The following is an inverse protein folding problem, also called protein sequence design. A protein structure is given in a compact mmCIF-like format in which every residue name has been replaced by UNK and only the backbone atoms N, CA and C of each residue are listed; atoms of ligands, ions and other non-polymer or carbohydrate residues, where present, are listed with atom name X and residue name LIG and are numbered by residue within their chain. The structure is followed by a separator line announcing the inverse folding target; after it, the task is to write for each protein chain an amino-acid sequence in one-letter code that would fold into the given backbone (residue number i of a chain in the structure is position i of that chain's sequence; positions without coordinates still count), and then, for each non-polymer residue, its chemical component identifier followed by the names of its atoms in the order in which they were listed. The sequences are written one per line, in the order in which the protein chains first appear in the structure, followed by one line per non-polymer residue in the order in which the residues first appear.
data_IF_219679568249
#
_entry.id   IF_219679568249
#
_cell.length_a   1.000
_cell.length_b   1.000
_cell.length_c   1.000
_cell.angle_alpha   90.00
_cell.angle_beta   90.00
_cell.angle_gamma   90.00
#
_symmetry.space_group_name_H-M   'P 1'
#
loop_
_entity.id
_entity.type
_entity.pdbx_description
1 polymer ?
#
# COMPACT_ATOMS: atom_id res chain seq x y z
N UNK A 1 15.93 -14.25 -14.41
CA UNK A 1 15.49 -13.43 -15.79
C UNK A 1 14.54 -12.57 -15.08
N UNK A 2 13.25 -12.67 -14.45
CA UNK A 2 12.30 -11.81 -14.17
C UNK A 2 12.37 -10.90 -13.09
N UNK A 3 13.32 -11.25 -12.43
CA UNK A 3 13.25 -10.81 -11.19
C UNK A 3 14.15 -9.45 -11.38
N UNK A 4 15.79 -9.66 -12.19
CA UNK A 4 16.61 -8.59 -12.54
C UNK A 4 15.98 -7.91 -13.62
N UNK A 5 14.72 -8.05 -14.57
CA UNK A 5 13.70 -7.08 -14.85
C UNK A 5 13.22 -6.26 -14.14
N UNK A 6 12.63 -6.72 -13.23
CA UNK A 6 11.93 -5.93 -12.52
C UNK A 6 12.85 -5.05 -11.56
N UNK A 7 13.97 -5.36 -11.28
CA UNK A 7 15.38 -4.34 -10.50
C UNK A 7 15.34 -3.11 -11.35
N UNK A 8 15.18 -3.37 -12.40
CA UNK A 8 15.27 -2.03 -13.60
C UNK A 8 14.60 -1.15 -13.99
N UNK A 9 12.88 -1.51 -12.92
CA UNK A 9 12.07 -0.85 -13.76
C UNK A 9 12.39 0.57 -12.74
N UNK A 10 12.05 1.55 -13.82
CA UNK A 10 11.45 3.51 -13.21
C UNK A 10 10.13 3.55 -12.41
N UNK A 11 9.20 3.04 -12.73
CA UNK A 11 7.94 3.40 -12.04
C UNK A 11 7.02 1.89 -11.62
N UNK A 12 6.45 2.20 -10.16
CA UNK A 12 5.51 0.91 -9.92
C UNK A 12 4.31 1.60 -10.14
N UNK A 13 3.17 0.89 -10.45
CA UNK A 13 2.07 0.85 -10.00
C UNK A 13 1.42 -0.03 -9.74
N UNK A 14 0.90 0.22 -8.22
CA UNK A 14 0.19 -0.69 -7.57
C UNK A 14 -1.39 -0.29 -7.65
N UNK A 15 -1.90 -1.10 -8.21
CA UNK A 15 -3.52 -0.78 -8.43
C UNK A 15 -3.92 -2.04 -8.30
N UNK A 16 -3.53 -3.37 -7.33
CA UNK A 16 -3.64 -4.49 -7.33
C UNK A 16 -5.00 -4.39 -5.95
N UNK A 17 -5.82 -5.49 -6.22
CA UNK A 17 -6.64 -5.38 -5.06
C UNK A 17 -7.98 -6.53 -5.04
N UNK A 18 -8.74 -7.21 -5.29
CA UNK A 18 -10.15 -7.66 -5.62
C UNK A 18 -10.69 -6.77 -4.74
N UNK A 19 -12.05 -6.76 -5.73
CA UNK A 19 -12.89 -6.04 -4.69
C UNK A 19 -13.95 -7.46 -4.00
N UNK A 20 -13.74 -7.19 -2.67
CA UNK A 20 -14.28 -8.94 -1.53
C UNK A 20 -14.73 -8.32 -0.74
N UNK A 21 -15.84 -7.52 -0.75
CA UNK A 21 -16.28 -7.32 1.00
C UNK A 21 -16.59 -7.96 1.69
N UNK A 22 -16.92 -9.78 1.06
CA UNK A 22 -17.22 -10.71 2.53
C UNK A 22 -15.50 -11.07 2.92
N UNK A 23 -14.69 -11.04 2.20
CA UNK A 23 -13.47 -11.48 2.48
C UNK A 23 -13.72 -11.41 4.21
N UNK A 24 -12.35 -12.52 4.76
CA UNK A 24 -12.50 -12.32 6.50
C UNK A 24 -11.31 -11.71 6.53
N UNK A 25 -10.87 -11.25 7.59
CA UNK A 25 -9.94 -10.52 7.96
C UNK A 25 -8.64 -10.88 7.85
N UNK A 26 -8.32 -12.30 7.80
CA UNK A 26 -7.64 -13.26 7.40
C UNK A 26 -6.99 -13.25 5.72
N UNK A 27 -8.07 -13.31 4.65
CA UNK A 27 -7.61 -13.07 3.48
C UNK A 27 -7.67 -11.53 3.22
N UNK A 28 -8.21 -10.62 3.66
CA UNK A 28 -8.30 -9.13 3.57
C UNK A 28 -6.21 -8.77 4.08
N UNK A 29 -6.29 -9.31 4.85
CA UNK A 29 -4.45 -8.97 5.27
C UNK A 29 -3.78 -9.98 4.58
N UNK A 30 -4.03 -11.14 4.16
CA UNK A 30 -2.83 -11.88 3.03
C UNK A 30 -2.72 -11.07 1.97
N UNK A 31 -4.26 -10.21 1.08
CA UNK A 31 -3.83 -9.59 -0.12
C UNK A 31 -3.23 -8.50 0.11
N UNK A 32 -4.07 -7.55 0.90
CA UNK A 32 -3.50 -5.96 1.02
C UNK A 32 -2.75 -5.84 1.82
N UNK A 33 -2.28 -6.40 2.95
CA UNK A 33 -1.47 -5.50 4.35
C UNK A 33 0.49 -6.46 3.17
N UNK A 34 0.05 -8.19 2.89
CA UNK A 34 1.36 -9.08 2.57
C UNK A 34 1.44 -8.00 1.46
N UNK A 35 0.36 -7.85 0.23
CA UNK A 35 0.78 -6.99 -0.64
C UNK A 35 1.59 -5.82 -0.61
N UNK A 36 0.71 -5.13 0.26
CA UNK A 36 1.83 -3.91 0.57
C UNK A 36 3.30 -3.67 0.80
N UNK A 37 3.23 -4.97 1.73
CA UNK A 37 4.88 -5.09 2.18
C UNK A 37 5.43 -5.53 1.36
N UNK A 38 5.24 -6.77 0.25
CA UNK A 38 5.99 -7.46 -0.32
C UNK A 38 6.54 -6.26 -1.51
N UNK A 39 5.48 -5.48 -2.30
CA UNK A 39 5.90 -4.25 -3.43
C UNK A 39 6.47 -3.09 -2.68
N UNK A 40 6.64 -2.91 -1.06
CA UNK A 40 7.04 -2.05 -0.17
C UNK A 40 9.10 -2.38 -0.15
N UNK A 41 8.78 -3.58 -0.39
CA UNK A 41 10.40 -4.12 0.00
C UNK A 41 11.01 -4.41 -1.35
N UNK A 42 10.22 -4.39 -2.65
CA UNK A 42 10.53 -4.40 -4.14
C UNK A 42 10.73 -2.71 -4.18
N UNK A 43 9.92 -1.88 -4.07
CA UNK A 43 10.08 -0.23 -4.56
C UNK A 43 11.41 -0.21 -3.60
N UNK A 44 12.10 -0.35 -2.49
CA UNK A 44 12.79 -0.36 -1.81
C UNK A 44 14.18 -0.51 -2.42
N UNK A 45 14.05 -1.81 -2.53
CA UNK A 45 15.59 -2.65 -3.51
C UNK A 45 15.31 -1.62 -5.00
N UNK A 46 14.44 -1.55 -5.63
CA UNK A 46 14.84 -0.31 -6.74
C UNK A 46 15.42 0.61 -6.29
N UNK A 47 14.99 1.52 -5.52
CA UNK A 47 15.34 2.46 -5.39
C UNK A 47 16.60 2.76 -4.89
N UNK A 48 17.50 1.89 -3.78
CA UNK A 48 18.85 1.72 -3.23
C UNK A 48 19.47 1.32 -4.37
N UNK A 49 19.11 0.20 -5.88
CA UNK A 49 19.90 -0.14 -6.62
C UNK A 49 20.32 1.08 -7.58
N UNK A 50 18.86 2.22 -7.90
CA UNK A 50 19.51 2.63 -9.03
C UNK A 50 18.06 4.53 -8.75
N UNK A 51 17.69 4.33 -7.94
CA UNK A 51 16.80 5.47 -7.66
C UNK A 51 15.53 4.96 -8.45
N UNK A 52 14.30 4.32 -7.53
CA UNK A 52 12.90 4.59 -7.97
C UNK A 52 12.74 5.81 -8.59
N UNK A 53 11.60 5.93 -9.52
CA UNK A 53 11.72 7.28 -10.27
C UNK A 53 10.47 7.98 -9.78
N UNK A 54 9.14 6.46 -9.31
CA UNK A 54 8.11 7.24 -8.99
C UNK A 54 7.13 5.67 -8.43
N UNK A 55 6.42 5.44 -7.83
CA UNK A 55 5.63 4.91 -7.05
C UNK A 55 4.36 5.50 -7.12
N UNK A 56 3.47 5.23 -7.88
CA UNK A 56 1.58 5.30 -7.93
C UNK A 56 1.49 4.39 -7.03
N UNK A 57 0.18 4.33 -6.22
CA UNK A 57 -0.56 3.63 -5.66
C UNK A 57 -1.89 3.94 -5.78
N UNK A 58 -2.84 2.94 -5.91
CA UNK A 58 -4.38 3.57 -6.21
C UNK A 58 -4.67 2.49 -4.81
N UNK A 59 -5.46 3.44 -4.66
CA UNK A 59 -5.95 3.39 -3.00
C UNK A 59 -7.65 3.21 -2.98
N UNK A 60 -8.82 2.66 -2.19
CA UNK A 60 -9.57 3.31 -2.13
C UNK A 60 -9.87 4.31 -1.77
N UNK A 61 -10.94 5.55 -2.30
CA UNK A 61 -11.41 6.82 -2.70
C UNK A 61 -11.54 7.37 -1.06
N UNK A 62 -12.10 5.96 -0.45
CA UNK A 62 -12.10 6.83 1.46
C UNK A 62 -11.10 6.37 2.39
N UNK A 63 -9.92 6.28 2.00
CA UNK A 63 -9.02 6.14 2.80
C UNK A 63 -8.50 7.72 3.42
N UNK A 64 -8.54 7.64 4.90
CA UNK A 64 -8.33 8.63 5.83
C UNK A 64 -7.00 9.57 6.15
N UNK A 65 -5.95 8.50 5.08
CA UNK A 65 -4.54 8.98 5.24
C UNK A 65 -4.11 10.10 3.75
N UNK A 66 -3.58 10.86 4.52
CA UNK A 66 -2.49 11.70 4.09
C UNK A 66 -0.90 12.09 4.06
N UNK A 67 0.04 13.03 3.75
CA UNK A 67 1.11 13.13 3.73
C UNK A 67 1.68 13.31 5.49
N UNK A 68 0.52 13.98 5.78
CA UNK A 68 0.95 14.51 7.25
C UNK A 68 0.47 13.76 8.39
N UNK A 69 -0.91 12.81 8.50
CA UNK A 69 -1.20 11.78 9.90
C UNK A 69 -0.73 10.58 8.75
N UNK A 70 0.04 10.41 8.42
CA UNK A 70 0.82 8.68 7.83
C UNK A 70 2.14 9.26 8.32
N UNK A 71 2.61 9.95 9.25
CA UNK A 71 4.02 9.75 9.98
C UNK A 71 3.52 9.04 11.42
N UNK A 72 2.47 9.10 11.55
CA UNK A 72 1.94 7.66 13.03
C UNK A 72 2.78 6.67 12.48
N UNK A 73 4.07 6.42 14.05
CA UNK A 73 4.76 5.03 14.17
C UNK A 73 3.55 4.31 14.59
N UNK A 74 2.96 3.47 13.46
CA UNK A 74 2.41 2.53 13.86
C UNK A 74 2.33 1.22 13.64
N UNK A 75 2.37 0.08 13.85
CA UNK A 75 2.62 -1.32 13.34
C UNK A 75 1.47 -1.71 12.54
N UNK A 76 1.46 -1.88 11.75
CA UNK A 76 -0.10 -2.13 11.15
C UNK A 76 -0.66 -3.63 11.00
N UNK A 77 0.60 -4.25 11.38
CA UNK A 77 0.13 -5.78 11.01
C UNK A 77 0.30 -6.57 12.46
N UNK A 78 0.14 -5.77 13.47
CA UNK A 78 -0.28 -5.70 14.77
C UNK A 78 -1.71 -6.00 14.97
N UNK A 79 -2.26 -7.28 15.66
CA UNK A 79 -3.81 -7.75 15.95
C UNK A 79 -4.03 -6.78 16.79
N UNK A 80 -6.17 -6.35 15.98
CA UNK A 80 -6.16 -5.22 17.09
C UNK A 80 -5.79 -3.55 17.18
N UNK A 81 -4.83 -3.65 15.91
CA UNK A 81 -4.82 -2.20 15.89
C UNK A 81 -6.03 -1.42 15.68
N UNK A 82 -6.97 -0.74 16.83
CA UNK A 82 -8.25 0.16 16.71
C UNK A 82 -7.76 1.43 16.11
N UNK A 83 -6.51 1.62 15.40
CA UNK A 83 -6.47 2.97 14.59
C UNK A 83 -7.58 3.53 13.76
N UNK A 84 -8.19 2.64 13.06
CA UNK A 84 -9.46 2.65 12.06
C UNK A 84 -10.12 2.23 13.31
N UNK A 85 -11.57 3.29 13.04
CA UNK A 85 -12.88 2.81 13.61
C UNK A 85 -13.65 1.74 12.62
N UNK A 86 -13.33 1.13 12.03
CA UNK A 86 -13.81 0.53 10.55
C UNK A 86 -14.02 -1.05 10.80
N UNK A 87 -15.13 -1.51 10.97
CA UNK A 87 -16.04 -2.55 11.27
C UNK A 87 -15.19 -3.69 9.86
N UNK A 88 -15.78 -2.99 8.56
CA UNK A 88 -15.47 -4.35 7.69
C UNK A 88 -14.04 -4.15 7.24
N UNK A 89 -13.58 -5.98 7.80
CA UNK A 89 -11.83 -6.36 7.76
C UNK A 89 -11.51 -5.55 6.27
N UNK A 90 -12.50 -5.70 4.76
CA UNK A 90 -11.97 -5.62 3.54
C UNK A 90 -11.34 -4.23 3.46
N UNK A 91 -12.03 -3.50 3.92
CA UNK A 91 -12.35 -1.70 3.83
C UNK A 91 -10.81 -1.13 4.74
N UNK A 92 -10.82 -1.71 5.74
CA UNK A 92 -9.90 -1.20 7.27
C UNK A 92 -8.44 -2.18 6.71
N UNK A 93 -8.16 -2.99 6.26
CA UNK A 93 -7.15 -3.88 5.70
C UNK A 93 -6.39 -2.75 4.73
N UNK A 94 -7.55 -2.41 3.26
CA UNK A 94 -7.49 -1.84 2.34
C UNK A 94 -6.31 -0.18 2.91
N UNK A 95 -7.20 0.21 4.30
CA UNK A 95 -6.58 1.37 4.21
C UNK A 95 -5.38 1.20 5.10
N UNK A 96 -4.97 0.33 5.75
CA UNK A 96 -4.25 0.17 6.71
C UNK A 96 -2.99 -0.42 5.99
N UNK A 97 -3.12 -0.99 4.51
CA UNK A 97 -2.13 -1.19 3.06
C UNK A 97 -1.37 0.44 2.92
N UNK A 98 -2.40 0.99 2.65
CA UNK A 98 -2.43 2.35 1.96
C UNK A 98 -1.19 3.26 3.44
N UNK A 99 -1.66 3.04 4.15
CA UNK A 99 -0.85 3.89 5.53
C UNK A 99 0.57 2.97 5.64
N UNK A 100 0.70 1.51 5.70
CA UNK A 100 1.92 0.86 5.32
C UNK A 100 2.79 1.40 4.12
N UNK A 101 2.03 1.52 2.70
CA UNK A 101 2.75 1.86 1.95
C UNK A 101 3.43 3.49 2.26
N UNK A 102 2.59 4.69 2.74
CA UNK A 102 2.61 6.05 2.80
C UNK A 102 4.26 5.80 3.79
N UNK A 103 4.25 5.09 4.97
CA UNK A 103 5.37 4.90 5.63
C UNK A 103 6.73 4.65 5.26
N UNK A 104 6.36 3.94 4.43
CA UNK A 104 7.61 2.74 3.83
C UNK A 104 8.60 3.84 2.69
N UNK A 105 7.39 4.82 2.08
CA UNK A 105 7.68 5.50 1.53
C UNK A 105 8.50 7.14 1.85
N UNK A 106 8.54 7.18 3.18
CA UNK A 106 8.72 8.01 3.80
C UNK A 106 10.05 7.80 4.62
N UNK A 107 10.26 6.38 4.85
CA UNK A 107 10.92 6.00 5.66
C UNK A 107 12.24 5.48 4.63
N UNK A 108 12.10 5.73 3.42
CA UNK A 108 12.99 4.96 2.37
C UNK A 108 13.48 5.94 1.42
N UNK A 109 12.41 7.23 0.69
CA UNK A 109 12.70 8.14 0.62
C UNK A 109 12.10 8.31 -1.15
N UNK A 110 11.91 7.27 -0.96
CA UNK A 110 11.30 7.03 -2.61
C UNK A 110 9.99 7.99 -2.93
N UNK A 111 9.94 8.67 -4.21
CA UNK A 111 8.70 9.43 -4.54
C UNK A 111 7.35 8.56 -4.58
N UNK A 112 6.57 9.16 -3.94
CA UNK A 112 5.08 8.36 -4.39
C UNK A 112 4.25 9.31 -4.09
N UNK A 113 3.21 9.15 -5.44
CA UNK A 113 1.89 9.32 -5.74
C UNK A 113 0.69 8.51 -5.25
N UNK A 114 -0.10 9.16 -4.26
CA UNK A 114 -1.54 8.09 -4.09
C UNK A 114 -2.56 8.66 -4.78
N UNK A 115 -3.34 8.12 -5.48
CA UNK A 115 -4.38 8.41 -5.83
C UNK A 115 -5.61 7.31 -5.55
N UNK A 116 -6.53 8.11 -5.40
CA UNK A 116 -7.87 7.75 -4.58
C UNK A 116 -9.04 7.86 -5.47
N UNK A 117 -9.61 6.80 -6.43
CA UNK A 117 -10.59 7.05 -8.05
C UNK A 117 -11.46 6.98 -6.78
N UNK A 118 -12.91 7.50 -7.27
CA UNK A 118 -14.12 7.31 -6.64
C UNK A 118 -14.29 5.94 -7.30
N UNK A 119 -16.12 5.85 -7.52
CA UNK A 119 -16.18 4.53 -8.79
C UNK A 119 -15.65 5.04 -10.38
N UNK A 120 -15.11 4.01 -10.27
CA UNK A 120 -14.29 3.34 -12.08
C UNK A 120 -15.50 3.36 -12.84
N UNK A 121 -15.53 3.99 -14.10
CA UNK A 121 -16.92 3.50 -15.10
C UNK A 121 -15.96 2.99 -16.25
N UNK A 122 -16.50 2.01 -16.54
CA UNK A 122 -16.12 0.94 -18.30
C UNK A 122 -16.69 1.96 -19.03
#
# INVERSE_FOLDING_TARGET
EDKERVLKTDVIIHAGGPMDIQATSKEAASVFLNGAKHISELAKSIHQLKGLQQFIHVVGYMSPFDDKNSKIAIDVFKEGNDYLKIKNPYERTKFLADLYIRQQASAVGYPLSVINPPTVVG
#
